data_IF_053186264565
#
_entry.id   IF_053186264565
#
_cell.length_a   1.000
_cell.length_b   1.000
_cell.length_c   1.000
_cell.angle_alpha   90.00
_cell.angle_beta   90.00
_cell.angle_gamma   90.00
#
_symmetry.space_group_name_H-M   'P 1'
#
loop_
_entity.id
_entity.type
_entity.pdbx_description
1 polymer ?
2 polymer ?
3 non-polymer ?
4 non-polymer ?
5 water ?
#
# COMPACT_ATOMS: atom_id res chain seq x y z
N UNK A 1 -10.73 -6.17 -15.10
CA UNK A 1 -11.51 -4.99 -14.73
C UNK A 1 -10.64 -3.78 -14.46
N UNK A 2 -11.26 -2.62 -14.33
CA UNK A 2 -10.59 -1.40 -13.94
C UNK A 2 -11.13 -0.98 -12.59
N UNK A 3 -10.23 -0.77 -11.64
CA UNK A 3 -10.62 -0.38 -10.28
C UNK A 3 -10.10 1.03 -10.01
N UNK A 4 -11.03 1.96 -9.78
CA UNK A 4 -10.67 3.33 -9.42
C UNK A 4 -10.34 3.35 -7.93
N UNK A 5 -9.72 4.45 -7.52
CA UNK A 5 -9.16 4.58 -6.16
C UNK A 5 -9.90 5.62 -5.30
N UNK A 6 -11.09 6.00 -5.72
CA UNK A 6 -11.97 6.83 -4.90
C UNK A 6 -12.19 6.21 -3.52
N UNK A 7 -12.27 4.89 -3.48
CA UNK A 7 -12.43 4.15 -2.24
C UNK A 7 -11.33 3.10 -2.17
N UNK A 8 -11.19 2.44 -1.03
CA UNK A 8 -10.21 1.37 -0.88
C UNK A 8 -10.51 0.30 -1.92
N UNK A 9 -9.48 -0.16 -2.64
CA UNK A 9 -9.67 -1.20 -3.62
C UNK A 9 -9.79 -2.58 -2.97
N UNK A 10 -10.95 -2.82 -2.37
CA UNK A 10 -11.25 -4.06 -1.67
C UNK A 10 -11.96 -5.04 -2.58
N UNK A 11 -11.46 -6.28 -2.59
CA UNK A 11 -12.08 -7.34 -3.37
C UNK A 11 -12.26 -8.56 -2.47
N UNK A 12 -13.19 -9.43 -2.84
CA UNK A 12 -13.33 -10.69 -2.13
C UNK A 12 -12.32 -11.67 -2.72
N UNK A 13 -11.61 -12.35 -1.85
CA UNK A 13 -10.70 -13.41 -2.27
C UNK A 13 -11.16 -14.74 -1.67
N UNK A 14 -10.74 -15.83 -2.30
CA UNK A 14 -11.00 -17.15 -1.76
C UNK A 14 -9.73 -17.97 -1.60
N UNK A 15 -9.62 -18.62 -0.45
CA UNK A 15 -8.60 -19.63 -0.23
C UNK A 15 -9.31 -20.85 0.34
N UNK A 16 -9.27 -21.95 -0.41
CA UNK A 16 -9.99 -23.14 -0.04
C UNK A 16 -11.48 -22.85 0.09
N UNK A 17 -12.04 -23.16 1.25
CA UNK A 17 -13.44 -22.86 1.52
C UNK A 17 -13.62 -21.52 2.24
N UNK A 18 -12.61 -20.66 2.13
CA UNK A 18 -12.55 -19.49 3.00
C UNK A 18 -12.60 -18.19 2.22
N UNK A 19 -13.48 -17.30 2.65
CA UNK A 19 -13.67 -16.00 2.03
C UNK A 19 -13.10 -14.91 2.91
N UNK A 20 -12.37 -13.99 2.27
CA UNK A 20 -11.77 -12.87 2.96
C UNK A 20 -11.93 -11.64 2.08
N UNK A 21 -12.23 -10.50 2.70
CA UNK A 21 -12.19 -9.23 1.99
C UNK A 21 -10.76 -8.72 2.09
N UNK A 22 -10.17 -8.37 0.94
CA UNK A 22 -8.76 -7.99 0.89
C UNK A 22 -8.50 -6.75 0.05
N UNK A 23 -7.47 -6.02 0.45
CA UNK A 23 -7.08 -4.77 -0.16
C UNK A 23 -6.01 -5.01 -1.22
N UNK A 24 -6.29 -4.57 -2.44
CA UNK A 24 -5.29 -4.63 -3.52
C UNK A 24 -4.26 -3.52 -3.31
N UNK A 25 -3.06 -3.92 -2.95
CA UNK A 25 -2.09 -3.04 -2.31
C UNK A 25 -0.74 -3.01 -3.04
N UNK A 26 -0.57 -2.06 -3.96
CA UNK A 26 0.68 -1.92 -4.73
C UNK A 26 1.86 -1.50 -3.87
N UNK A 27 1.56 -0.94 -2.69
CA UNK A 27 2.58 -0.60 -1.70
C UNK A 27 3.13 -1.77 -0.88
N UNK A 28 2.56 -2.96 -1.05
CA UNK A 28 2.97 -4.11 -0.28
C UNK A 28 3.75 -5.10 -1.15
N UNK A 29 4.95 -5.46 -0.71
CA UNK A 29 5.72 -6.49 -1.42
C UNK A 29 5.01 -7.85 -1.33
N UNK A 30 4.41 -8.09 -0.17
CA UNK A 30 3.86 -9.39 0.17
C UNK A 30 2.36 -9.37 0.41
N UNK A 31 1.79 -10.56 0.44
CA UNK A 31 0.38 -10.75 0.74
C UNK A 31 0.24 -11.19 2.20
N UNK A 32 -0.55 -10.45 2.97
CA UNK A 32 -0.78 -10.80 4.37
C UNK A 32 -2.25 -10.83 4.73
N UNK A 33 -2.64 -11.95 5.32
CA UNK A 33 -4.01 -12.17 5.79
C UNK A 33 -4.02 -12.44 7.29
N UNK A 34 -5.11 -12.08 7.96
CA UNK A 34 -5.28 -12.45 9.37
C UNK A 34 -6.17 -13.67 9.54
N UNK A 35 -6.04 -14.33 10.70
CA UNK A 35 -6.86 -15.49 11.05
C UNK A 35 -7.12 -16.41 9.87
N UNK A 36 -6.08 -17.14 9.49
CA UNK A 36 -6.16 -18.13 8.43
C UNK A 36 -5.39 -19.37 8.85
N UNK A 37 -6.09 -20.49 8.94
CA UNK A 37 -5.41 -21.78 9.01
C UNK A 37 -5.04 -22.15 7.58
N UNK A 38 -3.76 -22.43 7.37
CA UNK A 38 -3.29 -22.81 6.04
C UNK A 38 -2.55 -24.13 6.15
N UNK A 39 -2.62 -24.95 5.10
CA UNK A 39 -1.91 -26.21 5.13
C UNK A 39 -0.42 -25.99 4.94
N UNK A 40 0.39 -26.90 5.46
CA UNK A 40 1.81 -26.93 5.15
C UNK A 40 2.69 -26.28 6.19
N UNK A 41 3.98 -26.44 6.01
CA UNK A 41 4.98 -25.87 6.89
C UNK A 41 4.99 -24.36 6.74
N UNK A 42 5.42 -23.67 7.78
CA UNK A 42 5.53 -22.22 7.73
C UNK A 42 6.80 -21.85 8.49
N UNK A 43 7.31 -20.66 8.19
CA UNK A 43 8.43 -20.11 8.93
C UNK A 43 8.11 -18.71 9.42
N UNK A 44 8.52 -18.39 10.65
CA UNK A 44 8.42 -17.04 11.21
C UNK A 44 9.02 -15.97 10.30
N UNK A 45 8.35 -14.81 10.24
CA UNK A 45 8.84 -13.66 9.51
C UNK A 45 8.35 -12.39 10.19
N UNK A 46 9.10 -11.30 10.07
CA UNK A 46 8.63 -9.99 10.51
C UNK A 46 8.55 -9.01 9.34
N UNK A 47 7.40 -8.38 9.20
CA UNK A 47 7.16 -7.47 8.07
C UNK A 47 6.73 -6.10 8.60
N UNK A 48 7.20 -5.04 7.95
CA UNK A 48 7.03 -3.68 8.45
C UNK A 48 6.19 -2.80 7.55
N UNK A 49 5.59 -1.79 8.17
CA UNK A 49 4.99 -0.67 7.45
C UNK A 49 4.98 0.52 8.37
N UNK A 50 4.19 1.54 8.04
CA UNK A 50 4.05 2.66 8.96
C UNK A 50 3.58 2.13 10.30
N UNK A 51 4.27 2.56 11.37
CA UNK A 51 3.97 2.10 12.73
C UNK A 51 4.96 1.09 13.29
N UNK A 52 5.53 0.28 12.41
CA UNK A 52 6.51 -0.72 12.82
C UNK A 52 6.26 -2.08 12.22
N UNK A 53 6.62 -3.12 12.95
CA UNK A 53 6.64 -4.48 12.42
C UNK A 53 5.64 -5.40 13.12
N UNK A 54 5.14 -6.39 12.38
CA UNK A 54 4.39 -7.48 13.00
C UNK A 54 5.04 -8.81 12.65
N UNK A 55 4.81 -9.78 13.52
CA UNK A 55 5.29 -11.12 13.33
C UNK A 55 4.22 -11.90 12.59
N UNK A 56 4.63 -12.59 11.53
CA UNK A 56 3.73 -13.38 10.70
C UNK A 56 4.33 -14.76 10.45
N UNK A 57 3.46 -15.66 9.99
CA UNK A 57 3.87 -16.97 9.49
C UNK A 57 3.85 -16.96 7.97
N UNK A 58 4.97 -17.34 7.35
CA UNK A 58 5.07 -17.44 5.90
C UNK A 58 4.70 -18.84 5.42
N UNK A 59 3.65 -18.93 4.62
CA UNK A 59 3.29 -20.18 3.95
C UNK A 59 3.59 -20.03 2.45
N UNK A 60 4.17 -21.05 1.83
CA UNK A 60 4.49 -20.96 0.40
C UNK A 60 3.47 -21.75 -0.44
N UNK A 61 3.39 -21.41 -1.72
CA UNK A 61 2.63 -22.19 -2.70
C UNK A 61 1.14 -22.34 -2.38
N UNK A 62 0.54 -21.23 -1.94
CA UNK A 62 -0.87 -21.18 -1.55
C UNK A 62 -1.73 -20.65 -2.68
N UNK A 63 -2.67 -21.46 -3.21
CA UNK A 63 -3.59 -20.93 -4.20
C UNK A 63 -4.56 -19.89 -3.65
N UNK A 64 -4.68 -18.77 -4.34
CA UNK A 64 -5.59 -17.70 -3.93
C UNK A 64 -6.40 -17.23 -5.12
N UNK A 65 -7.73 -17.34 -5.04
CA UNK A 65 -8.59 -16.88 -6.12
C UNK A 65 -8.96 -15.41 -5.93
N UNK A 66 -8.62 -14.61 -6.94
CA UNK A 66 -8.81 -13.16 -6.91
C UNK A 66 -9.62 -12.72 -8.14
N UNK A 67 -10.87 -12.37 -7.94
CA UNK A 67 -11.75 -11.95 -9.04
C UNK A 67 -11.67 -12.89 -10.24
N UNK A 68 -11.71 -14.19 -9.99
CA UNK A 68 -11.68 -15.19 -11.06
C UNK A 68 -10.31 -15.56 -11.61
N UNK A 69 -9.27 -14.95 -11.04
CA UNK A 69 -7.89 -15.26 -11.42
C UNK A 69 -7.22 -16.15 -10.37
N UNK A 70 -6.50 -17.17 -10.84
CA UNK A 70 -5.82 -18.11 -9.97
C UNK A 70 -4.42 -17.63 -9.64
N UNK A 71 -4.21 -17.17 -8.40
CA UNK A 71 -2.86 -16.86 -7.96
C UNK A 71 -2.36 -18.00 -7.09
N UNK A 72 -1.07 -18.33 -7.22
CA UNK A 72 -0.42 -19.28 -6.33
C UNK A 72 0.93 -18.73 -5.87
N UNK A 73 1.06 -18.50 -4.58
CA UNK A 73 2.31 -18.00 -4.04
C UNK A 73 2.38 -17.89 -2.52
N UNK A 74 3.27 -17.03 -2.05
CA UNK A 74 3.50 -16.89 -0.62
C UNK A 74 2.38 -16.08 -0.01
N UNK A 75 1.85 -16.58 1.11
CA UNK A 75 0.81 -15.90 1.87
C UNK A 75 1.34 -15.83 3.29
N UNK A 76 1.44 -14.61 3.81
CA UNK A 76 1.84 -14.41 5.19
C UNK A 76 0.58 -14.29 6.03
N UNK A 77 0.64 -14.82 7.23
CA UNK A 77 -0.51 -14.82 8.11
C UNK A 77 -0.12 -14.24 9.47
N UNK A 78 -0.87 -13.21 9.86
CA UNK A 78 -0.72 -12.64 11.20
C UNK A 78 -1.64 -11.46 11.40
N UNK A 79 -1.36 -10.66 12.44
CA UNK A 79 -2.29 -9.64 12.93
C UNK A 79 -2.23 -8.34 12.13
N UNK A 80 -2.41 -8.46 10.82
CA UNK A 80 -2.56 -7.29 9.98
C UNK A 80 -3.93 -6.66 10.26
N UNK A 81 -4.00 -5.34 10.34
CA UNK A 81 -5.28 -4.67 10.58
C UNK A 81 -6.27 -4.78 9.43
N UNK A 82 -5.74 -4.95 8.22
CA UNK A 82 -6.57 -5.26 7.04
C UNK A 82 -5.89 -6.33 6.21
N UNK A 83 -6.67 -7.24 5.63
CA UNK A 83 -6.13 -8.25 4.72
C UNK A 83 -5.63 -7.59 3.45
N UNK A 84 -4.45 -8.03 3.00
CA UNK A 84 -3.68 -7.34 1.98
C UNK A 84 -3.28 -8.30 0.88
N UNK A 85 -3.54 -7.91 -0.36
CA UNK A 85 -2.98 -8.58 -1.52
C UNK A 85 -1.81 -7.74 -2.04
N UNK A 86 -0.61 -8.27 -1.94
CA UNK A 86 0.60 -7.55 -2.36
C UNK A 86 1.10 -7.91 -3.76
N UNK A 87 2.23 -7.31 -4.12
CA UNK A 87 2.76 -7.39 -5.49
C UNK A 87 3.06 -8.82 -5.94
N UNK A 88 3.38 -9.71 -5.00
CA UNK A 88 3.71 -11.08 -5.35
C UNK A 88 2.54 -11.78 -6.06
N UNK A 89 1.31 -11.47 -5.64
CA UNK A 89 0.14 -12.03 -6.28
C UNK A 89 -0.47 -11.10 -7.34
N UNK A 90 -0.38 -9.79 -7.13
CA UNK A 90 -0.90 -8.82 -8.11
C UNK A 90 -0.26 -8.97 -9.48
N UNK A 91 1.04 -9.27 -9.49
CA UNK A 91 1.77 -9.51 -10.74
C UNK A 91 1.21 -10.72 -11.49
N UNK A 92 0.92 -11.79 -10.74
CA UNK A 92 0.47 -13.05 -11.35
C UNK A 92 -0.88 -12.91 -12.04
N UNK A 93 -1.71 -11.99 -11.57
CA UNK A 93 -3.01 -11.78 -12.20
C UNK A 93 -2.98 -10.66 -13.25
N UNK A 94 -1.80 -10.07 -13.45
CA UNK A 94 -1.60 -9.11 -14.55
C UNK A 94 -2.05 -7.71 -14.18
N UNK A 95 -1.96 -7.38 -12.89
CA UNK A 95 -2.42 -6.09 -12.39
C UNK A 95 -1.38 -4.99 -12.61
N UNK A 96 -1.81 -3.88 -13.19
CA UNK A 96 -0.97 -2.71 -13.37
C UNK A 96 -1.63 -1.44 -12.84
N UNK A 97 -0.80 -0.40 -12.65
CA UNK A 97 -1.26 0.95 -12.35
C UNK A 97 -1.20 1.72 -13.66
N UNK A 98 -2.21 2.53 -13.93
CA UNK A 98 -2.34 3.24 -15.20
C UNK A 98 -2.85 4.65 -14.97
N UNK A 99 -2.16 5.64 -15.53
CA UNK A 99 -2.63 7.01 -15.53
C UNK A 99 -1.99 7.81 -16.67
N UNK B 1 1.46 6.83 -17.89
CA UNK B 1 2.17 5.57 -18.01
C UNK B 1 1.37 4.37 -17.54
N UNK B 2 1.89 3.19 -17.84
CA UNK B 2 1.45 1.95 -17.22
C UNK B 2 2.61 1.43 -16.40
N UNK B 3 2.37 1.21 -15.11
CA UNK B 3 3.43 0.74 -14.22
C UNK B 3 3.10 -0.67 -13.77
N UNK B 4 4.03 -1.58 -14.03
CA UNK B 4 3.84 -2.97 -13.67
C UNK B 4 4.38 -3.18 -12.26
N UNK B 5 4.14 -4.35 -11.70
CA UNK B 5 4.40 -4.55 -10.29
C UNK B 5 5.44 -5.60 -9.94
N UNK B 6 6.27 -5.99 -10.91
CA UNK B 6 7.36 -6.93 -10.66
C UNK B 6 8.41 -6.26 -9.76
N UNK B 7 8.48 -4.94 -9.85
CA UNK B 7 9.29 -4.13 -8.97
C UNK B 7 8.39 -3.14 -8.23
N UNK B 8 8.88 -2.59 -7.14
CA UNK B 8 8.14 -1.57 -6.40
C UNK B 8 7.81 -0.42 -7.35
N UNK B 9 6.56 0.07 -7.32
CA UNK B 9 6.15 1.19 -8.16
C UNK B 9 6.67 2.54 -7.65
N UNK B 10 7.99 2.71 -7.72
CA UNK B 10 8.63 3.94 -7.30
C UNK B 10 8.70 4.87 -8.50
N UNK B 11 8.36 6.14 -8.27
CA UNK B 11 8.44 7.14 -9.30
C UNK B 11 9.03 8.41 -8.71
N UNK B 12 9.42 9.32 -9.59
CA UNK B 12 9.93 10.60 -9.17
C UNK B 12 8.77 11.59 -9.01
N UNK B 13 8.79 12.30 -7.89
CA UNK B 13 7.81 13.34 -7.66
C UNK B 13 8.55 14.67 -7.50
N UNK B 14 7.83 15.76 -7.74
CA UNK B 14 8.34 17.09 -7.43
C UNK B 14 7.40 17.77 -6.44
N UNK B 15 8.00 18.29 -5.37
CA UNK B 15 7.26 18.93 -4.30
C UNK B 15 8.16 20.00 -3.67
N UNK B 16 7.69 21.24 -3.64
CA UNK B 16 8.48 22.35 -3.12
C UNK B 16 9.78 22.61 -3.86
N UNK B 17 9.81 22.24 -5.14
CA UNK B 17 11.01 22.37 -5.96
C UNK B 17 12.03 21.26 -5.77
N UNK B 18 11.70 20.27 -4.95
CA UNK B 18 12.62 19.16 -4.71
C UNK B 18 12.11 17.92 -5.42
N UNK B 19 13.02 17.17 -6.04
CA UNK B 19 12.70 15.86 -6.58
C UNK B 19 12.90 14.81 -5.50
N UNK B 20 11.94 13.91 -5.39
CA UNK B 20 12.00 12.80 -4.46
C UNK B 20 11.46 11.54 -5.12
N UNK B 21 11.87 10.39 -4.63
CA UNK B 21 11.30 9.11 -5.05
C UNK B 21 10.17 8.72 -4.11
N UNK B 22 9.05 8.31 -4.69
CA UNK B 22 7.90 7.87 -3.91
C UNK B 22 7.25 6.63 -4.50
N UNK B 23 6.62 5.89 -3.61
CA UNK B 23 5.96 4.63 -3.91
C UNK B 23 4.49 4.88 -4.19
N UNK B 24 4.02 4.48 -5.38
CA UNK B 24 2.59 4.56 -5.68
C UNK B 24 1.86 3.43 -4.95
N UNK B 25 1.01 3.81 -4.00
CA UNK B 25 0.52 2.90 -2.97
C UNK B 25 -1.00 2.93 -2.85
N UNK B 26 -1.64 1.95 -3.48
CA UNK B 26 -3.09 1.85 -3.47
C UNK B 26 -3.69 1.42 -2.12
N UNK B 27 -2.85 0.93 -1.20
CA UNK B 27 -3.29 0.51 0.11
C UNK B 27 -3.26 1.60 1.16
N UNK B 28 -2.91 2.81 0.74
CA UNK B 28 -2.78 3.95 1.62
C UNK B 28 -3.87 4.96 1.25
N UNK B 29 -4.68 5.33 2.23
CA UNK B 29 -5.66 6.39 2.05
C UNK B 29 -4.94 7.72 1.77
N UNK B 30 -3.85 7.96 2.48
CA UNK B 30 -3.19 9.25 2.55
C UNK B 30 -1.79 9.14 1.97
N UNK B 31 -1.25 10.31 1.63
CA UNK B 31 0.11 10.48 1.14
C UNK B 31 1.00 10.87 2.33
N UNK B 32 2.05 10.09 2.56
CA UNK B 32 2.95 10.25 3.72
C UNK B 32 4.40 10.30 3.24
N UNK B 33 5.04 11.45 3.44
CA UNK B 33 6.44 11.65 3.06
C UNK B 33 7.36 11.60 4.26
N UNK B 34 8.58 11.15 4.01
CA UNK B 34 9.65 11.22 4.97
C UNK B 34 9.81 12.65 5.50
N UNK B 35 10.39 12.74 6.69
CA UNK B 35 10.67 14.01 7.36
C UNK B 35 11.19 15.05 6.38
N UNK B 36 10.51 16.20 6.32
CA UNK B 36 10.96 17.30 5.48
C UNK B 36 10.20 18.53 5.91
N UNK B 37 10.73 19.70 5.62
CA UNK B 37 9.96 20.92 5.81
C UNK B 37 9.15 21.21 4.57
N UNK B 38 7.98 21.79 4.75
CA UNK B 38 7.09 22.10 3.66
C UNK B 38 6.41 23.43 3.93
N UNK B 39 6.15 24.21 2.86
CA UNK B 39 5.50 25.50 2.95
C UNK B 39 4.29 25.58 3.86
N UNK B 40 4.48 26.22 5.01
CA UNK B 40 3.39 26.89 5.72
C UNK B 40 2.18 26.07 6.12
N UNK B 41 1.63 26.38 7.28
CA UNK B 41 0.35 25.82 7.74
C UNK B 41 0.37 24.29 7.76
N UNK B 42 0.70 23.75 8.93
CA UNK B 42 0.45 22.34 9.20
C UNK B 42 -0.27 22.21 10.54
N UNK B 43 -0.96 21.08 10.70
CA UNK B 43 -1.60 20.74 11.97
C UNK B 43 -1.09 19.37 12.42
N UNK B 44 -0.97 19.16 13.73
CA UNK B 44 -0.69 17.82 14.22
C UNK B 44 -1.83 16.87 13.87
N UNK B 45 -1.47 15.64 13.52
CA UNK B 45 -2.44 14.59 13.24
C UNK B 45 -1.89 13.25 13.71
N UNK B 46 -2.79 12.30 13.93
CA UNK B 46 -2.38 10.94 14.20
C UNK B 46 -2.94 10.03 13.10
N UNK B 47 -2.11 9.14 12.58
CA UNK B 47 -2.61 8.15 11.62
C UNK B 47 -2.40 6.72 12.12
N UNK B 48 -3.40 5.89 11.84
CA UNK B 48 -3.41 4.51 12.29
C UNK B 48 -2.20 3.83 11.68
N UNK B 49 -1.41 3.17 12.52
CA UNK B 49 -0.25 2.43 12.06
C UNK B 49 -0.22 1.01 12.60
N UNK B 50 0.85 0.30 12.26
CA UNK B 50 1.09 -1.01 12.84
C UNK B 50 1.47 -0.82 14.31
N UNK B 51 0.74 -1.50 15.18
CA UNK B 51 0.99 -1.43 16.63
C UNK B 51 0.47 -0.18 17.29
N UNK B 52 -0.18 0.69 16.52
CA UNK B 52 -0.80 1.89 17.07
C UNK B 52 -0.61 3.12 16.20
N UNK B 53 -1.02 4.26 16.74
CA UNK B 53 -1.02 5.50 15.99
C UNK B 53 0.37 6.12 15.95
N UNK B 54 0.71 6.70 14.80
CA UNK B 54 1.96 7.43 14.65
C UNK B 54 1.63 8.91 14.49
N UNK B 55 2.53 9.76 14.99
CA UNK B 55 2.37 11.20 14.89
C UNK B 55 2.90 11.69 13.55
N UNK B 56 2.09 12.49 12.89
CA UNK B 56 2.51 13.14 11.66
C UNK B 56 2.11 14.61 11.70
N UNK B 57 2.66 15.37 10.75
CA UNK B 57 2.24 16.75 10.50
C UNK B 57 1.43 16.79 9.22
N UNK B 58 0.25 17.39 9.27
CA UNK B 58 -0.63 17.45 8.11
C UNK B 58 -0.56 18.82 7.45
N UNK B 59 -0.07 18.83 6.22
CA UNK B 59 -0.11 20.02 5.35
C UNK B 59 -1.25 19.88 4.34
N UNK B 60 -2.13 20.89 4.26
CA UNK B 60 -3.21 20.86 3.28
C UNK B 60 -2.86 21.64 2.03
N UNK B 61 -3.59 21.35 0.95
CA UNK B 61 -3.45 22.03 -0.33
C UNK B 61 -2.00 22.25 -0.77
N UNK B 62 -1.23 21.17 -0.82
CA UNK B 62 0.16 21.22 -1.30
C UNK B 62 0.24 20.71 -2.75
N UNK B 63 0.84 21.49 -3.66
CA UNK B 63 1.06 21.02 -5.02
C UNK B 63 2.13 19.93 -5.08
N UNK B 64 1.78 18.82 -5.71
CA UNK B 64 2.70 17.70 -5.92
C UNK B 64 2.60 17.22 -7.36
N UNK B 65 3.73 17.17 -8.04
CA UNK B 65 3.80 16.66 -9.41
C UNK B 65 4.32 15.21 -9.41
N UNK B 66 3.52 14.31 -10.00
CA UNK B 66 3.79 12.89 -10.00
C UNK B 66 3.90 12.43 -11.46
N UNK B 67 5.11 12.13 -11.90
CA UNK B 67 5.37 11.78 -13.30
C UNK B 67 4.84 12.84 -14.24
N UNK B 68 4.94 14.10 -13.83
CA UNK B 68 4.49 15.22 -14.63
C UNK B 68 2.98 15.40 -14.65
N UNK B 69 2.30 14.73 -13.71
CA UNK B 69 0.86 14.91 -13.54
C UNK B 69 0.65 15.71 -12.26
N UNK B 70 -0.13 16.79 -12.37
CA UNK B 70 -0.30 17.74 -11.28
C UNK B 70 -1.34 17.27 -10.27
N UNK B 71 -0.98 17.29 -8.99
CA UNK B 71 -1.98 17.14 -7.95
C UNK B 71 -1.80 18.25 -6.91
N UNK B 72 -2.88 18.55 -6.22
CA UNK B 72 -2.84 19.50 -5.12
C UNK B 72 -3.73 19.02 -3.98
N UNK B 73 -3.10 18.64 -2.88
CA UNK B 73 -3.85 18.10 -1.75
C UNK B 73 -3.03 17.92 -0.49
N UNK B 74 -3.55 17.06 0.36
CA UNK B 74 -3.02 16.92 1.71
C UNK B 74 -1.81 16.02 1.69
N UNK B 75 -0.73 16.51 2.26
CA UNK B 75 0.49 15.73 2.37
C UNK B 75 0.81 15.61 3.86
N UNK B 76 0.92 14.38 4.32
CA UNK B 76 1.34 14.10 5.70
C UNK B 76 2.85 13.89 5.72
N UNK B 77 3.49 14.38 6.78
CA UNK B 77 4.94 14.22 6.94
C UNK B 77 5.22 13.51 8.28
N UNK B 78 5.95 12.40 8.23
CA UNK B 78 6.31 11.69 9.46
C UNK B 78 7.19 10.48 9.20
N UNK B 79 7.34 9.61 10.22
CA UNK B 79 8.20 8.43 10.15
C UNK B 79 7.65 7.30 9.29
N UNK B 80 7.95 7.35 8.00
CA UNK B 80 7.52 6.33 7.08
C UNK B 80 8.75 5.63 6.50
N UNK B 81 8.70 4.29 6.36
CA UNK B 81 9.77 3.57 5.69
C UNK B 81 10.19 4.18 4.35
N UNK B 82 9.21 4.71 3.62
CA UNK B 82 9.45 5.26 2.29
C UNK B 82 8.38 6.31 1.98
N UNK B 83 8.72 7.27 1.14
CA UNK B 83 7.73 8.26 0.68
C UNK B 83 6.64 7.48 -0.02
N UNK B 84 5.40 7.76 0.36
CA UNK B 84 4.24 7.01 -0.12
C UNK B 84 3.22 7.98 -0.71
N UNK B 85 2.84 7.74 -1.95
CA UNK B 85 1.73 8.46 -2.57
C UNK B 85 0.45 7.65 -2.43
N UNK B 86 -0.52 8.20 -1.70
CA UNK B 86 -1.76 7.47 -1.46
C UNK B 86 -2.89 7.83 -2.38
N UNK B 87 -4.04 7.20 -2.16
CA UNK B 87 -5.21 7.36 -3.04
C UNK B 87 -5.69 8.81 -3.14
N UNK B 88 -5.46 9.63 -2.11
CA UNK B 88 -5.91 11.02 -2.15
C UNK B 88 -5.33 11.77 -3.35
N UNK B 89 -4.09 11.44 -3.70
CA UNK B 89 -3.43 12.07 -4.85
C UNK B 89 -3.47 11.18 -6.09
N UNK B 90 -3.49 9.87 -5.90
CA UNK B 90 -3.59 8.96 -7.03
C UNK B 90 -4.89 9.20 -7.80
N UNK B 91 -5.97 9.45 -7.08
CA UNK B 91 -7.24 9.74 -7.70
C UNK B 91 -7.12 11.01 -8.54
N UNK B 92 -6.37 11.99 -8.04
CA UNK B 92 -6.31 13.27 -8.73
C UNK B 92 -5.60 13.18 -10.08
N UNK B 93 -4.62 12.29 -10.16
CA UNK B 93 -3.86 12.11 -11.39
C UNK B 93 -4.48 11.08 -12.31
N UNK B 94 -5.66 10.56 -11.94
CA UNK B 94 -6.39 9.62 -12.78
C UNK B 94 -5.87 8.20 -12.75
N UNK B 95 -5.21 7.82 -11.66
CA UNK B 95 -4.62 6.50 -11.54
C UNK B 95 -5.64 5.43 -11.19
N UNK B 96 -5.62 4.34 -11.95
CA UNK B 96 -6.50 3.18 -11.71
C UNK B 96 -5.68 1.89 -11.64
N UNK B 97 -6.26 0.85 -11.05
CA UNK B 97 -5.70 -0.48 -11.08
C UNK B 97 -6.41 -1.27 -12.18
N UNK B 98 -5.64 -2.00 -12.96
CA UNK B 98 -6.19 -2.73 -14.10
C UNK B 98 -5.61 -4.14 -14.20
N UNK B 99 -6.48 -5.10 -14.49
CA UNK B 99 -6.06 -6.46 -14.80
C UNK B 99 -7.17 -7.17 -15.56
N UNK C 1 9.55 -7.53 1.77
CA UNK C 1 9.07 -7.49 3.18
C UNK C 1 8.02 -6.40 3.45
N UNK C 2 8.30 -5.18 2.98
CA UNK C 2 7.52 -4.00 3.37
C UNK C 2 6.08 -4.01 2.85
N UNK C 3 5.14 -3.94 3.78
CA UNK C 3 3.70 -3.83 3.50
C UNK C 3 3.20 -2.45 3.93
N UNK C 4 3.44 -1.45 3.09
CA UNK C 4 3.40 -0.05 3.51
C UNK C 4 2.03 0.64 3.55
N UNK C 5 0.96 -0.15 3.46
CA UNK C 5 -0.41 0.37 3.50
C UNK C 5 -0.68 1.24 4.74
N UNK C 6 -1.64 2.14 4.63
CA UNK C 6 -2.05 2.98 5.76
C UNK C 6 -3.53 3.38 5.71
N UNK C 7 -4.15 3.44 6.88
CA UNK C 7 -5.55 3.83 7.00
C UNK C 7 -5.72 5.35 6.91
X LIG D 1 -13.65 2.16 1.96
X LIG D 1 -13.68 2.21 3.20
X LIG D 1 -13.11 3.13 1.38
X LIG D 1 -14.22 1.00 1.21
X LIG E 1 -1.89 17.32 -15.70
X LIG E 1 -1.32 16.56 -16.86
X LIG E 1 -0.78 17.72 -14.74
X LIG E 1 -2.55 18.58 -16.19
X LIG E 1 -2.89 16.46 -14.99
X LIG F 1 12.62 -2.86 -6.15
X LIG F 1 11.46 -3.29 -6.20
X LIG F 1 13.51 -3.68 -6.42
X LIG F 1 12.95 -1.44 -5.78
#
# INVERSE_FOLDING_TARGET
PQITLWKRPLVTIRIGGQLKEALLNTGADDTVLEEMNLPGKWKPKMIGGIGGFIKVRQYDQIPVEICGHKAIGTVLVGPTPVNIIGRNLLTQIGCTLNF
PQITLWKRPLVTIRIGGQLKEALLNTGADDTVLEEMNLPGKWKPKMIGGIGGFIKVRQYDQIPVEICGHKAIGTVLVGPTPVNIIGRNLLTQIGCTLNF
RQANFLGKIN
ACT C O OXT CH3
PO4 P O1 O2 O3 O4
ACT C O OXT CH3
#
